data_IF_903287655216
#
_entry.id   IF_903287655216
#
_cell.length_a   1.000
_cell.length_b   1.000
_cell.length_c   1.000
_cell.angle_alpha   90.00
_cell.angle_beta   90.00
_cell.angle_gamma   90.00
#
_symmetry.space_group_name_H-M   'P 1'
#
loop_
_entity.id
_entity.type
_entity.pdbx_description
1 polymer ?
#
# COMPACT_ATOMS: atom_id res chain seq x y z
N UNK A 1 41.87 20.40 1.18
CA UNK A 1 43.11 19.87 -0.04
C UNK A 1 43.21 18.55 -0.20
N UNK A 2 44.23 18.68 0.98
CA UNK A 2 45.11 17.31 1.09
C UNK A 2 43.88 16.40 1.65
N UNK A 3 42.98 16.27 2.47
CA UNK A 3 42.01 15.45 2.64
C UNK A 3 40.92 14.59 1.22
N UNK A 4 40.77 15.80 0.47
CA UNK A 4 40.01 15.20 -0.76
C UNK A 4 41.24 14.50 -1.82
N UNK A 5 42.14 14.94 -1.65
CA UNK A 5 43.45 13.81 -2.66
C UNK A 5 42.95 12.70 -1.95
N UNK A 6 43.59 12.76 -0.79
CA UNK A 6 43.30 10.76 0.11
C UNK A 6 42.34 10.04 -0.52
N UNK A 7 40.68 10.73 -0.69
CA UNK A 7 39.93 10.43 -1.10
C UNK A 7 39.67 9.41 -2.46
N UNK A 8 40.15 10.75 -3.25
CA UNK A 8 40.17 10.24 -4.90
C UNK A 8 41.50 9.19 -4.81
N UNK A 9 42.75 9.10 -3.96
CA UNK A 9 43.51 8.13 -5.00
C UNK A 9 42.98 6.57 -3.79
N UNK A 10 42.44 6.66 -2.35
CA UNK A 10 41.69 5.74 -2.35
C UNK A 10 40.82 5.38 -3.37
N UNK A 11 40.06 5.73 -3.69
CA UNK A 11 38.70 5.27 -4.94
C UNK A 11 39.35 4.84 -6.18
N UNK A 12 40.58 5.61 -6.76
CA UNK A 12 41.35 4.80 -7.70
C UNK A 12 42.06 3.74 -7.71
N UNK A 13 42.18 3.26 -6.51
CA UNK A 13 43.20 2.25 -5.79
C UNK A 13 41.93 1.13 -5.80
N UNK A 14 40.93 1.37 -5.74
CA UNK A 14 39.80 0.18 -5.50
C UNK A 14 39.22 0.11 -6.95
N UNK A 15 39.37 1.15 -7.74
CA UNK A 15 38.79 1.02 -9.04
C UNK A 15 39.45 -0.20 -9.80
N UNK A 16 40.81 0.40 -9.32
CA UNK A 16 41.87 -0.69 -10.21
C UNK A 16 41.67 -2.03 -9.53
N UNK A 17 41.85 -2.30 -8.60
CA UNK A 17 41.13 -3.76 -7.84
C UNK A 17 40.56 -4.73 -8.20
N UNK A 18 39.14 -3.81 -8.51
CA UNK A 18 37.60 -4.42 -8.63
C UNK A 18 37.90 -4.79 -10.24
N UNK A 19 38.82 -4.09 -11.26
CA UNK A 19 39.35 -3.96 -12.54
C UNK A 19 40.05 -5.33 -12.85
N UNK A 20 40.75 -5.79 -11.58
CA UNK A 20 42.11 -6.21 -12.23
C UNK A 20 41.33 -8.19 -11.73
N UNK A 21 40.08 -8.24 -10.91
CA UNK A 21 39.34 -9.42 -10.83
C UNK A 21 37.69 -8.98 -11.02
N UNK A 22 37.42 -8.20 -12.24
CA UNK A 22 36.24 -8.11 -13.08
C UNK A 22 36.22 -9.36 -13.42
N UNK A 23 36.88 -10.21 -14.19
CA UNK A 23 36.27 -11.51 -14.48
C UNK A 23 36.19 -12.36 -13.63
N UNK A 24 36.29 -12.78 -12.98
CA UNK A 24 35.57 -14.01 -11.37
C UNK A 24 34.55 -13.34 -10.89
N UNK A 25 34.56 -11.89 -10.87
CA UNK A 25 32.76 -11.02 -9.99
C UNK A 25 31.98 -11.15 -11.09
N UNK A 26 32.37 -11.49 -12.42
CA UNK A 26 31.34 -11.48 -13.44
C UNK A 26 30.66 -12.69 -13.67
N UNK A 27 31.46 -13.88 -13.69
CA UNK A 27 31.39 -15.49 -13.22
C UNK A 27 30.47 -15.85 -11.69
N UNK A 28 30.73 -14.88 -10.94
CA UNK A 28 30.29 -14.93 -9.52
C UNK A 28 28.95 -14.26 -9.69
N UNK A 29 28.58 -13.64 -10.19
CA UNK A 29 27.17 -12.66 -10.36
C UNK A 29 25.95 -13.84 -11.14
N UNK A 30 26.79 -15.09 -11.71
CA UNK A 30 25.98 -15.80 -12.39
C UNK A 30 25.87 -17.22 -11.79
N UNK A 31 26.77 -17.64 -10.55
CA UNK A 31 27.06 -18.84 -9.71
C UNK A 31 25.67 -19.19 -9.96
N UNK A 32 25.95 -20.83 -9.29
CA UNK A 32 25.04 -21.48 -9.29
C UNK A 32 24.65 -21.64 -7.78
N UNK A 33 25.50 -20.96 -6.76
CA UNK A 33 24.81 -20.36 -5.18
C UNK A 33 24.05 -19.10 -5.38
N UNK A 34 22.89 -18.89 -4.72
CA UNK A 34 22.38 -18.07 -4.95
C UNK A 34 22.73 -16.78 -3.83
N UNK A 35 23.79 -16.90 -2.65
CA UNK A 35 24.51 -16.59 -1.94
C UNK A 35 25.82 -15.87 -1.90
N UNK A 36 26.23 -16.39 -3.14
CA UNK A 36 27.61 -16.08 -3.97
C UNK A 36 27.04 -14.72 -4.45
N UNK A 37 26.26 -15.30 -6.29
CA UNK A 37 25.48 -14.55 -6.45
C UNK A 37 25.00 -13.06 -6.02
N UNK A 38 24.22 -13.04 -4.89
CA UNK A 38 23.70 -12.27 -4.35
C UNK A 38 24.89 -11.16 -3.56
N UNK A 39 25.29 -11.57 -2.49
CA UNK A 39 26.86 -10.81 -2.34
C UNK A 39 27.61 -10.30 -3.27
N UNK A 40 28.06 -10.45 -4.39
CA UNK A 40 28.40 -9.85 -5.66
C UNK A 40 27.99 -8.91 -6.14
N UNK A 41 26.12 -9.19 -6.67
CA UNK A 41 25.67 -8.36 -7.07
C UNK A 41 25.54 -7.07 -5.74
N UNK A 42 25.50 -7.38 -4.67
CA UNK A 42 24.97 -6.18 -3.39
C UNK A 42 26.70 -5.01 -3.23
N UNK A 43 27.80 -6.21 -3.35
CA UNK A 43 28.85 -5.34 -3.68
C UNK A 43 28.93 -4.60 -4.99
N UNK A 44 28.50 -5.16 -5.54
CA UNK A 44 28.34 -4.36 -7.31
C UNK A 44 27.76 -3.13 -6.88
N UNK A 45 26.30 -3.07 -6.26
CA UNK A 45 25.46 -2.22 -6.38
C UNK A 45 26.37 -1.03 -5.07
N UNK A 46 27.43 -1.85 -4.08
CA UNK A 46 28.14 -0.14 -3.33
C UNK A 46 29.14 0.56 -4.59
N UNK A 47 29.58 -0.85 -5.17
CA UNK A 47 30.81 0.01 -6.45
C UNK A 47 30.37 0.93 -7.00
N UNK A 48 29.22 0.96 -7.73
CA UNK A 48 28.31 2.36 -8.67
C UNK A 48 29.02 3.66 -7.73
N UNK A 49 29.08 3.85 -6.79
CA UNK A 49 29.66 5.12 -5.73
C UNK A 49 30.67 5.29 -6.08
N UNK A 50 31.59 4.27 -6.42
CA UNK A 50 33.50 4.24 -6.35
C UNK A 50 33.65 4.08 -8.26
N UNK A 51 33.58 3.47 -8.77
CA UNK A 51 33.54 3.14 -9.98
C UNK A 51 32.87 2.26 -10.85
N UNK A 52 31.74 3.34 -11.21
CA UNK A 52 30.23 3.24 -11.91
C UNK A 52 30.48 2.21 -13.50
N UNK A 53 31.86 3.58 -14.37
CA UNK A 53 31.93 2.65 -15.51
C UNK A 53 32.36 1.30 -15.30
N UNK A 54 32.97 0.67 -14.45
CA UNK A 54 33.02 -0.81 -14.41
C UNK A 54 32.11 -1.85 -14.11
N UNK A 55 31.10 -0.90 -13.35
CA UNK A 55 30.16 -2.10 -12.76
C UNK A 55 29.12 -1.97 -13.87
N UNK A 56 28.60 -0.75 -14.87
CA UNK A 56 27.97 -0.58 -15.98
C UNK A 56 28.23 -1.95 -17.22
N UNK A 57 29.36 -2.41 -17.00
CA UNK A 57 30.09 -3.14 -17.76
C UNK A 57 29.78 -4.74 -17.48
N UNK A 58 29.00 -4.92 -16.23
CA UNK A 58 28.21 -5.95 -15.95
C UNK A 58 26.69 -6.16 -16.37
N UNK A 59 26.34 -5.19 -17.15
CA UNK A 59 24.73 -5.01 -17.83
C UNK A 59 24.26 -6.30 -17.96
N UNK A 60 24.86 -7.53 -18.96
CA UNK A 60 24.39 -8.40 -19.45
C UNK A 60 24.70 -9.77 -18.25
N UNK A 61 25.46 -9.65 -17.33
CA UNK A 61 25.44 -11.12 -16.17
C UNK A 61 24.18 -10.24 -15.57
N UNK A 62 24.19 -9.02 -15.48
CA UNK A 62 22.86 -8.88 -13.83
C UNK A 62 21.56 -8.48 -14.62
N UNK A 63 21.24 -8.80 -15.93
CA UNK A 63 20.26 -8.81 -17.03
C UNK A 63 19.81 -10.76 -16.80
N UNK A 64 21.17 -11.16 -16.83
CA UNK A 64 20.94 -12.91 -17.02
C UNK A 64 20.50 -12.89 -15.41
N UNK A 65 21.11 -12.93 -14.29
CA UNK A 65 20.72 -12.68 -13.01
C UNK A 65 19.13 -11.84 -12.58
N UNK A 66 19.09 -11.03 -13.50
CA UNK A 66 17.73 -10.81 -13.23
C UNK A 66 16.50 -11.18 -13.74
N UNK A 67 16.72 -12.36 -14.70
CA UNK A 67 15.86 -13.31 -15.20
C UNK A 67 15.76 -14.55 -15.10
N UNK A 68 17.10 -15.09 -14.17
CA UNK A 68 16.44 -16.31 -13.54
C UNK A 68 15.94 -16.59 -12.57
N UNK A 69 15.33 -18.17 -12.00
CA UNK A 69 14.13 -18.32 -11.14
C UNK A 69 14.26 -17.74 -9.79
N UNK A 70 15.68 -17.55 -8.84
CA UNK A 70 16.14 -17.60 -7.77
C UNK A 70 16.04 -15.94 -7.74
N UNK A 71 14.80 -15.94 -6.66
CA UNK A 71 14.03 -14.50 -6.40
C UNK A 71 15.08 -13.41 -5.81
N UNK A 72 15.68 -14.00 -4.29
CA UNK A 72 16.90 -13.04 -3.53
C UNK A 72 18.15 -12.57 -4.55
N UNK A 73 18.48 -13.26 -5.68
CA UNK A 73 19.29 -12.87 -6.89
C UNK A 73 18.67 -12.12 -7.79
N UNK A 74 17.17 -12.48 -7.99
CA UNK A 74 16.45 -11.47 -9.23
C UNK A 74 16.14 -9.91 -8.25
N UNK A 75 15.83 -10.03 -6.87
CA UNK A 75 15.75 -8.95 -6.18
C UNK A 75 17.05 -7.79 -6.23
N UNK A 76 18.32 -8.19 -6.02
CA UNK A 76 19.27 -7.65 -6.35
C UNK A 76 19.93 -7.16 -7.48
N UNK A 77 19.86 -8.26 -8.23
CA UNK A 77 20.08 -7.91 -9.93
C UNK A 77 19.01 -6.70 -10.19
N UNK A 78 18.07 -6.39 -10.05
CA UNK A 78 16.78 -5.62 -10.28
C UNK A 78 17.41 -4.26 -10.03
N UNK A 79 17.73 -4.29 -8.42
CA UNK A 79 18.61 -3.35 -7.17
C UNK A 79 19.20 -2.51 -8.24
N UNK A 80 20.51 -3.40 -8.62
CA UNK A 80 21.98 -2.50 -9.09
C UNK A 80 21.46 -2.43 -10.87
N UNK A 81 20.38 -2.97 -11.51
CA UNK A 81 20.30 -2.72 -12.78
C UNK A 81 19.52 -1.72 -12.86
N UNK A 82 18.65 -1.28 -12.01
CA UNK A 82 17.84 0.34 -11.62
C UNK A 82 19.16 1.16 -11.74
N UNK A 83 20.23 1.00 -11.12
CA UNK A 83 21.61 2.19 -10.46
C UNK A 83 21.67 2.21 -11.98
N UNK A 84 22.35 1.22 -12.65
CA UNK A 84 23.17 1.28 -14.18
C UNK A 84 22.48 1.95 -15.00
N UNK A 85 20.93 1.97 -14.71
CA UNK A 85 19.86 2.89 -16.16
C UNK A 85 19.47 3.62 -15.50
N UNK A 86 19.73 4.43 -14.24
CA UNK A 86 18.94 5.38 -13.36
C UNK A 86 19.11 6.44 -14.40
N UNK A 87 20.08 6.87 -15.32
CA UNK A 87 20.45 8.00 -16.17
C UNK A 87 19.42 8.22 -17.20
N UNK A 88 19.17 7.26 -17.62
CA UNK A 88 18.16 6.18 -18.87
C UNK A 88 16.89 5.99 -18.49
N UNK A 89 15.83 7.31 -18.57
CA UNK A 89 14.22 7.06 -18.46
C UNK A 89 13.79 5.84 -19.07
N UNK A 90 13.89 5.61 -20.59
CA UNK A 90 13.47 5.12 -21.32
C UNK A 90 13.71 3.24 -20.91
N UNK A 91 15.07 3.07 -20.69
CA UNK A 91 15.61 2.14 -20.29
C UNK A 91 15.06 1.77 -18.76
N UNK A 92 14.93 2.25 -17.90
CA UNK A 92 14.37 2.23 -16.89
C UNK A 92 12.88 1.79 -16.38
N UNK A 93 12.03 2.37 -17.68
CA UNK A 93 10.58 2.38 -17.83
C UNK A 93 10.19 0.55 -18.31
N UNK A 94 11.33 0.66 -19.71
CA UNK A 94 11.24 -0.69 -19.88
C UNK A 94 11.22 -2.00 -18.90
N UNK A 95 12.23 -1.76 -18.27
CA UNK A 95 12.49 -2.58 -17.05
C UNK A 95 11.61 -2.77 -16.50
N UNK A 96 11.18 -1.41 -16.09
CA UNK A 96 9.61 -1.61 -15.02
C UNK A 96 8.50 -2.48 -15.66
N UNK A 97 7.93 -2.24 -17.06
CA UNK A 97 7.17 -2.48 -17.93
C UNK A 97 7.85 -4.35 -18.19
N UNK A 98 8.63 -4.64 -17.95
CA UNK A 98 9.04 -6.36 -18.15
C UNK A 98 8.79 -7.21 -17.31
N UNK A 99 9.47 -6.36 -15.31
CA UNK A 99 9.36 -7.22 -14.33
C UNK A 99 7.86 -6.80 -13.81
N UNK A 100 7.60 -5.77 -14.09
CA UNK A 100 6.23 -5.79 -13.65
C UNK A 100 4.64 -6.09 -14.51
N UNK A 101 4.96 -6.51 -15.33
CA UNK A 101 3.93 -6.47 -16.39
C UNK A 101 3.74 -7.82 -16.37
N UNK A 102 3.10 -8.69 -15.89
CA UNK A 102 2.76 -9.93 -16.07
C UNK A 102 3.99 -11.15 -15.62
N UNK A 103 4.26 -10.90 -14.67
CA UNK A 103 5.31 -11.77 -14.29
C UNK A 103 4.52 -13.09 -12.81
N UNK A 104 3.92 -13.99 -13.66
CA UNK A 104 3.90 -15.21 -12.70
C UNK A 104 4.28 -15.51 -11.80
N UNK A 105 5.77 -15.63 -11.30
CA UNK A 105 6.82 -15.80 -10.94
C UNK A 105 7.15 -15.30 -9.73
N UNK A 106 6.59 -13.48 -10.00
CA UNK A 106 6.55 -12.71 -8.59
C UNK A 106 5.20 -13.02 -8.25
N UNK A 107 4.41 -12.98 -9.04
CA UNK A 107 3.31 -13.30 -7.86
C UNK A 107 2.81 -14.65 -7.35
N UNK A 108 3.71 -15.68 -7.95
CA UNK A 108 4.07 -17.01 -7.47
C UNK A 108 4.72 -16.89 -6.14
N UNK A 109 5.83 -16.36 -5.82
CA UNK A 109 6.40 -15.90 -4.70
C UNK A 109 5.83 -15.13 -3.76
N UNK A 110 5.09 -14.08 -3.97
CA UNK A 110 4.29 -13.09 -3.26
C UNK A 110 3.27 -14.05 -2.62
N UNK A 111 2.58 -15.12 -3.05
CA UNK A 111 1.24 -15.71 -2.85
C UNK A 111 1.81 -16.55 -2.21
N UNK A 112 3.21 -17.38 -2.28
CA UNK A 112 3.90 -18.25 -1.30
C UNK A 112 4.07 -17.79 -0.08
N UNK A 113 4.80 -15.98 0.02
CA UNK A 113 5.20 -15.60 1.15
C UNK A 113 4.21 -15.14 1.62
N UNK A 114 2.91 -15.17 1.68
CA UNK A 114 1.68 -15.12 2.15
C UNK A 114 1.43 -16.42 3.48
N UNK A 115 1.95 -17.33 3.19
CA UNK A 115 2.13 -17.95 3.91
C UNK A 115 3.61 -18.50 5.19
N UNK A 116 3.98 -17.34 5.14
CA UNK A 116 5.35 -16.99 6.07
C UNK A 116 5.40 -17.02 7.14
N UNK A 117 6.27 -17.52 8.19
CA UNK A 117 6.02 -17.32 9.38
C UNK A 117 6.05 -16.24 10.50
N UNK A 118 6.19 -15.30 9.24
CA UNK A 118 6.85 -14.07 10.20
C UNK A 118 5.84 -13.11 9.77
N UNK A 119 4.77 -12.59 10.16
CA UNK A 119 3.45 -11.62 10.04
C UNK A 119 3.97 -10.62 8.65
N UNK A 120 5.37 -9.65 9.79
CA UNK A 120 5.51 -8.37 8.85
C UNK A 120 5.73 -9.19 6.96
N UNK A 121 6.52 -10.53 6.68
CA UNK A 121 6.51 -10.71 5.86
C UNK A 121 5.02 -10.98 4.85
N UNK A 122 4.62 -11.83 5.83
CA UNK A 122 2.98 -12.08 5.38
C UNK A 122 2.22 -10.80 5.02
N UNK A 123 2.10 -9.81 5.48
CA UNK A 123 1.71 -8.39 5.50
C UNK A 123 2.09 -7.87 4.02
N UNK A 124 3.61 -7.59 4.33
CA UNK A 124 4.07 -6.93 2.89
C UNK A 124 3.92 -7.95 1.38
N UNK A 125 3.83 -8.53 1.73
CA UNK A 125 3.39 -9.55 0.56
C UNK A 125 2.08 -9.52 0.07
N UNK A 126 1.34 -9.27 1.32
CA UNK A 126 -0.45 -8.78 1.22
C UNK A 126 -0.99 -7.80 0.78
N UNK A 127 0.13 -6.50 1.01
CA UNK A 127 0.16 -5.10 0.18
C UNK A 127 0.56 -5.31 -1.15
N UNK A 128 1.86 -5.99 -1.29
CA UNK A 128 2.45 -5.62 -2.52
C UNK A 128 1.85 -6.53 -3.80
N UNK A 129 0.88 -7.19 -3.58
CA UNK A 129 0.14 -8.23 -3.98
C UNK A 129 -1.13 -7.05 -5.05
N UNK A 130 -1.45 -6.73 -3.77
CA UNK A 130 -2.96 -5.17 -3.70
C UNK A 130 -2.31 -4.50 -4.64
N UNK A 131 -0.55 -3.57 -4.73
CA UNK A 131 -0.14 -3.01 -5.30
C UNK A 131 0.06 -2.97 -7.01
N UNK A 132 -0.21 -4.70 -7.26
CA UNK A 132 0.15 -4.83 -8.44
C UNK A 132 -1.45 -4.10 -9.57
N UNK A 133 -1.34 -3.75 -10.74
CA UNK A 133 -2.16 -3.18 -11.68
C UNK A 133 -2.75 -4.52 -12.14
N UNK A 134 -3.80 -4.20 -12.72
CA UNK A 134 -5.23 -5.22 -13.20
C UNK A 134 -5.31 -6.34 -12.74
N UNK A 135 -5.37 -6.97 -11.21
CA UNK A 135 -6.21 -7.61 -10.33
C UNK A 135 -6.92 -8.18 -10.59
N UNK A 136 -6.91 -9.35 -10.77
CA UNK A 136 -8.20 -10.08 -10.61
C UNK A 136 -8.68 -10.44 -9.37
N UNK A 137 -10.11 -10.76 -9.21
CA UNK A 137 -11.18 -10.50 -8.15
C UNK A 137 -10.46 -12.48 -7.10
N UNK A 138 -9.55 -12.98 -8.21
CA UNK A 138 -9.35 -14.55 -7.40
C UNK A 138 -8.20 -14.15 -6.84
N UNK A 139 -6.89 -13.52 -7.79
CA UNK A 139 -5.52 -12.92 -7.42
C UNK A 139 -5.61 -12.14 -6.10
N UNK A 140 -6.59 -11.32 -5.85
CA UNK A 140 -7.09 -10.47 -4.92
C UNK A 140 -7.01 -11.29 -3.62
N UNK A 141 -8.14 -12.16 -3.62
CA UNK A 141 -8.59 -12.61 -2.49
C UNK A 141 -7.71 -13.65 -1.62
N UNK A 142 -6.22 -13.96 -1.61
CA UNK A 142 -5.41 -14.72 -1.04
C UNK A 142 -5.10 -13.51 0.05
N UNK A 143 -4.32 -12.57 -0.78
CA UNK A 143 -4.41 -11.34 0.13
C UNK A 143 -5.67 -10.34 1.29
N UNK A 144 -6.70 -10.40 0.60
CA UNK A 144 -7.25 -9.92 1.66
C UNK A 144 -8.05 -10.92 2.42
N UNK A 145 -7.60 -12.37 2.41
CA UNK A 145 -7.87 -13.15 3.58
C UNK A 145 -7.20 -13.15 4.59
N UNK A 146 -5.47 -12.69 4.37
CA UNK A 146 -4.61 -12.81 4.90
C UNK A 146 -4.75 -11.25 5.99
N UNK A 147 -5.13 -9.73 5.31
CA UNK A 147 -5.50 -8.70 5.80
C UNK A 147 -6.26 -9.05 7.51
N UNK A 148 -7.67 -9.42 6.52
CA UNK A 148 -8.44 -9.90 7.83
C UNK A 148 -7.98 -10.93 9.09
N UNK A 149 -7.26 -12.05 8.62
CA UNK A 149 -6.54 -12.54 10.00
C UNK A 149 -6.06 -11.71 10.64
N UNK A 150 -5.25 -10.39 10.03
CA UNK A 150 -4.39 -9.69 11.08
C UNK A 150 -5.42 -8.28 11.41
N UNK A 151 -6.51 -8.34 11.20
CA UNK A 151 -7.27 -7.59 11.99
C UNK A 151 -7.98 -8.04 13.45
N UNK A 152 -7.62 -9.46 13.42
CA UNK A 152 -7.51 -10.23 14.96
C UNK A 152 -6.25 -10.13 15.67
N UNK A 153 -5.14 -9.89 15.08
CA UNK A 153 -4.38 -9.71 15.40
C UNK A 153 -4.09 -8.72 17.29
N UNK A 154 -2.96 -10.17 18.19
CA UNK A 154 -3.11 -8.85 19.65
C UNK A 154 -1.87 -7.81 19.06
N UNK A 155 -1.48 -7.60 18.28
CA UNK A 155 -0.45 -6.46 17.99
C UNK A 155 -1.37 -5.25 17.17
N UNK A 156 -1.67 -4.40 17.96
CA UNK A 156 -1.70 -3.42 17.75
C UNK A 156 -1.58 -2.42 16.17
N UNK A 157 -0.03 -2.13 15.89
CA UNK A 157 0.51 -1.91 14.95
C UNK A 157 0.12 -2.87 12.92
N UNK A 158 -0.12 -4.22 13.89
CA UNK A 158 -0.55 -5.20 12.75
C UNK A 158 -2.04 -4.93 12.27
N UNK A 159 -3.05 -4.88 13.10
CA UNK A 159 -4.64 -4.55 13.04
C UNK A 159 -4.78 -2.90 12.35
N UNK A 160 -3.60 -2.54 12.75
CA UNK A 160 -3.98 -0.71 11.67
C UNK A 160 -3.78 -0.98 10.63
N UNK A 161 -2.39 -1.81 10.61
CA UNK A 161 -1.75 -1.97 8.73
C UNK A 161 -2.88 -2.72 8.22
N UNK A 162 -3.69 -3.71 8.76
CA UNK A 162 -4.67 -4.48 7.85
C UNK A 162 -5.68 -3.80 7.62
N UNK A 163 -6.45 -2.98 8.42
CA UNK A 163 -7.62 -2.51 8.40
C UNK A 163 -7.19 -1.00 6.86
N UNK A 164 -6.08 -0.49 7.65
CA UNK A 164 -5.42 1.03 6.65
C UNK A 164 -5.16 0.14 5.30
N UNK A 165 -4.98 -0.97 5.19
CA UNK A 165 -4.96 -1.32 3.92
C UNK A 165 -6.05 -1.80 3.08
N UNK A 166 -6.90 -2.39 3.83
CA UNK A 166 -8.36 -2.91 3.58
C UNK A 166 -9.27 -1.51 3.18
N UNK A 167 -8.96 -0.36 3.87
CA UNK A 167 -9.60 0.88 3.40
C UNK A 167 -9.24 1.06 2.14
N UNK A 168 -8.03 0.89 1.69
CA UNK A 168 -7.69 1.28 0.83
C UNK A 168 -7.97 0.42 -0.88
N UNK A 169 -8.27 -0.58 -0.54
CA UNK A 169 -8.80 -1.89 -1.31
C UNK A 169 -10.39 -1.49 -1.93
N UNK A 170 -11.15 -1.19 -0.48
CA UNK A 170 -12.41 -0.88 -0.39
C UNK A 170 -12.75 0.51 -1.07
N UNK A 171 -12.07 0.98 -1.88
CA UNK A 171 -12.24 2.28 -2.60
C UNK A 171 -12.50 1.96 -4.36
N UNK A 172 -11.46 0.69 -4.58
CA UNK A 172 -11.44 -0.06 -5.49
C UNK A 172 -12.06 -1.05 -5.90
N UNK A 173 -12.40 -1.91 -4.98
CA UNK A 173 -12.91 -3.57 -5.00
C UNK A 173 -13.91 -3.66 -3.52
N UNK A 174 -14.54 -2.85 -3.13
CA UNK A 174 -15.46 -3.01 -2.50
C UNK A 174 -15.59 -4.48 -1.75
N UNK A 175 -16.45 -5.15 -3.28
CA UNK A 175 -16.82 -6.46 -3.19
C UNK A 175 -15.97 -7.28 -2.63
N UNK A 176 -14.75 -7.76 -2.71
CA UNK A 176 -13.70 -8.20 -2.32
C UNK A 176 -13.43 -7.97 -0.62
N UNK A 177 -13.60 -6.75 0.19
CA UNK A 177 -13.40 -6.58 1.33
C UNK A 177 -15.01 -6.66 2.09
N UNK A 178 -15.60 -7.07 1.96
CA UNK A 178 -17.35 -7.41 2.29
C UNK A 178 -17.16 -8.51 3.05
N UNK A 179 -16.10 -9.60 3.21
CA UNK A 179 -15.75 -10.51 3.72
C UNK A 179 -15.52 -10.30 5.28
N UNK A 180 -14.41 -9.42 5.20
CA UNK A 180 -13.78 -8.92 6.70
C UNK A 180 -14.96 -7.97 7.49
N UNK A 181 -16.50 -7.75 7.02
CA UNK A 181 -17.05 -7.12 7.32
C UNK A 181 -17.01 -7.33 8.86
N UNK A 182 -17.25 -8.51 9.24
CA UNK A 182 -18.01 -8.75 10.89
C UNK A 182 -16.62 -8.38 11.63
N UNK A 183 -15.16 -9.03 11.48
CA UNK A 183 -13.55 -8.18 11.76
C UNK A 183 -13.52 -6.94 12.05
N UNK A 184 -14.38 -5.92 11.07
CA UNK A 184 -14.07 -5.11 10.89
C UNK A 184 -15.38 -3.92 12.05
N UNK A 185 -16.66 -4.76 11.71
CA UNK A 185 -17.25 -4.48 13.21
C UNK A 185 -16.71 -4.72 14.42
N UNK A 186 -16.03 -5.65 14.85
CA UNK A 186 -15.26 -5.63 15.98
C UNK A 186 -14.27 -5.13 16.33
N UNK A 187 -13.56 -4.34 15.61
CA UNK A 187 -12.76 -3.42 15.55
C UNK A 187 -13.11 -1.60 15.69
N UNK A 188 -14.77 -1.31 15.79
CA UNK A 188 -15.12 0.14 16.00
C UNK A 188 -14.70 0.02 17.70
N UNK A 189 -14.59 -1.09 18.66
CA UNK A 189 -14.17 -0.95 20.02
C UNK A 189 -12.62 -0.99 20.09
N UNK A 190 -12.03 -0.83 19.19
CA UNK A 190 -10.74 -0.84 19.64
C UNK A 190 -10.05 0.36 20.14
N UNK A 191 -9.02 0.55 21.21
CA UNK A 191 -8.65 1.13 21.97
C UNK A 191 -7.88 2.22 21.08
N UNK A 192 -7.01 1.80 19.88
CA UNK A 192 -6.61 3.06 19.12
C UNK A 192 -8.09 2.82 18.53
N UNK A 193 -8.08 4.78 18.63
CA UNK A 193 -9.20 5.48 17.64
C UNK A 193 -8.90 5.32 16.01
N UNK A 194 -7.48 5.10 15.68
CA UNK A 194 -6.95 5.40 14.17
C UNK A 194 -7.47 4.42 13.60
N UNK A 195 -7.55 2.65 14.25
CA UNK A 195 -7.93 2.01 13.91
C UNK A 195 -9.25 2.33 14.00
N UNK A 196 -10.34 2.08 15.17
CA UNK A 196 -11.38 2.20 14.69
C UNK A 196 -12.05 3.04 13.35
N UNK A 197 -11.52 4.39 13.86
CA UNK A 197 -11.71 5.70 12.35
C UNK A 197 -11.46 4.59 11.15
N UNK A 198 -10.52 4.09 11.10
CA UNK A 198 -10.45 3.42 9.81
C UNK A 198 -11.73 2.38 9.39
N UNK A 199 -11.86 1.34 10.66
CA UNK A 199 -12.65 0.09 10.24
C UNK A 199 -14.05 0.66 10.06
N UNK A 200 -14.72 1.86 10.42
CA UNK A 200 -15.85 2.14 10.13
C UNK A 200 -15.93 3.03 8.60
N UNK A 201 -14.42 3.56 8.91
CA UNK A 201 -14.22 3.91 6.97
C UNK A 201 -14.29 3.18 6.24
N UNK A 202 -13.65 1.94 6.41
CA UNK A 202 -13.78 0.95 5.60
C UNK A 202 -15.14 0.43 5.14
N UNK A 203 -15.93 0.25 6.46
CA UNK A 203 -17.47 -0.30 6.64
C UNK A 203 -18.09 0.28 6.16
N UNK A 204 -18.13 1.90 5.62
CA UNK A 204 -18.76 2.83 4.98
C UNK A 204 -18.70 2.34 3.49
N UNK A 205 -17.26 2.23 2.95
CA UNK A 205 -17.27 1.89 2.15
C UNK A 205 -18.10 0.35 1.33
N UNK A 206 -17.46 -0.50 1.94
CA UNK A 206 -18.45 -1.65 1.84
C UNK A 206 -19.61 -2.07 2.14
N UNK A 207 -20.36 -1.00 2.35
CA UNK A 207 -21.76 -1.06 2.59
C UNK A 207 -22.43 -1.26 1.63
N UNK A 208 -23.64 -1.58 1.75
CA UNK A 208 -24.64 -1.61 0.99
C UNK A 208 -25.95 -0.81 1.27
N UNK A 209 -27.33 -1.13 -0.06
CA UNK A 209 -28.43 -0.34 0.11
C UNK A 209 -29.11 -0.60 1.63
N UNK A 210 -29.26 -2.10 1.72
CA UNK A 210 -29.79 -2.15 2.81
C UNK A 210 -29.49 -2.07 4.01
N UNK A 211 -28.04 -1.81 4.22
CA UNK A 211 -27.49 -1.48 5.82
C UNK A 211 -27.10 -0.22 6.09
N UNK A 212 -27.06 0.67 5.37
CA UNK A 212 -26.57 1.31 5.64
C UNK A 212 -27.01 2.56 7.11
N UNK A 213 -28.61 1.99 7.24
CA UNK A 213 -29.01 2.43 8.37
C UNK A 213 -28.66 1.99 9.48
N UNK A 214 -28.47 0.70 9.56
CA UNK A 214 -27.93 -0.24 10.58
C UNK A 214 -26.54 0.29 10.93
N UNK A 215 -25.58 0.33 10.28
CA UNK A 215 -24.24 0.98 9.76
C UNK A 215 -24.27 2.68 10.52
N UNK A 216 -25.06 3.56 10.78
CA UNK A 216 -25.06 4.72 10.75
C UNK A 216 -25.52 4.35 12.35
N UNK A 217 -26.67 4.10 12.42
CA UNK A 217 -26.58 3.45 14.16
C UNK A 217 -25.42 3.31 14.87
N UNK A 218 -25.03 2.48 14.36
CA UNK A 218 -23.52 2.12 15.02
C UNK A 218 -22.36 3.38 15.26
N UNK A 219 -22.15 3.89 14.33
CA UNK A 219 -21.60 5.26 13.70
C UNK A 219 -21.61 6.53 15.06
N UNK A 220 -23.05 6.61 15.10
CA UNK A 220 -23.62 7.90 15.88
C UNK A 220 -23.07 8.06 16.96
N UNK A 221 -22.97 6.78 17.83
CA UNK A 221 -22.03 7.19 19.28
C UNK A 221 -20.78 6.98 19.60
N UNK A 222 -20.21 6.39 18.37
CA UNK A 222 -18.58 6.72 17.69
C UNK A 222 -18.37 8.30 17.89
N UNK A 223 -19.18 8.75 16.64
CA UNK A 223 -18.87 10.20 16.75
C UNK A 223 -18.74 10.93 18.02
N UNK A 224 -19.35 10.47 18.97
CA UNK A 224 -19.09 11.43 20.25
C UNK A 224 -17.58 11.14 21.26
N UNK A 225 -17.13 10.01 20.80
CA UNK A 225 -15.64 9.73 21.62
C UNK A 225 -14.26 9.87 20.82
N UNK A 226 -14.48 10.78 19.39
CA UNK A 226 -13.21 10.79 18.99
C UNK A 226 -13.09 12.61 18.69
N UNK A 227 -11.76 12.63 18.38
CA UNK A 227 -11.63 14.28 17.88
C UNK A 227 -12.73 14.87 16.40
N UNK A 228 -12.50 16.21 16.70
CA UNK A 228 -12.80 16.89 15.36
C UNK A 228 -12.34 16.16 13.80
N UNK A 229 -11.22 16.14 14.33
CA UNK A 229 -10.06 15.54 12.90
C UNK A 229 -10.77 14.25 12.49
N UNK A 230 -10.62 13.33 13.53
CA UNK A 230 -10.91 12.28 12.66
C UNK A 230 -13.15 12.23 12.12
N UNK A 231 -13.31 12.82 13.20
CA UNK A 231 -15.04 12.83 12.33
C UNK A 231 -15.16 13.52 11.05
N UNK A 232 -14.13 14.53 10.76
CA UNK A 232 -14.09 15.00 9.47
C UNK A 232 -13.60 13.94 8.77
N UNK A 233 -13.15 12.48 8.98
CA UNK A 233 -12.55 11.42 8.00
C UNK A 233 -13.90 10.64 7.67
N UNK A 234 -14.62 10.39 8.94
CA UNK A 234 -15.97 9.64 9.10
C UNK A 234 -16.56 10.55 7.75
N UNK A 235 -17.05 11.63 8.73
CA UNK A 235 -17.86 12.23 7.53
C UNK A 235 -18.02 12.40 5.79
N UNK A 236 -16.63 12.40 5.46
CA UNK A 236 -16.18 12.30 4.01
C UNK A 236 -16.75 10.93 3.78
N UNK A 237 -16.61 9.57 4.47
CA UNK A 237 -17.61 8.42 4.36
C UNK A 237 -18.53 8.24 3.68
N UNK A 238 -19.35 9.15 4.48
CA UNK A 238 -21.01 9.29 4.93
C UNK A 238 -21.04 9.79 3.94
N UNK A 239 -20.85 11.40 3.50
CA UNK A 239 -20.92 12.13 2.39
C UNK A 239 -21.04 11.51 0.94
N UNK A 240 -19.94 10.59 0.88
CA UNK A 240 -20.03 9.71 -0.42
C UNK A 240 -21.16 8.07 -0.13
N UNK A 241 -21.57 8.26 0.54
CA UNK A 241 -22.50 7.34 0.42
C UNK A 241 -23.70 7.92 0.11
N UNK A 242 -23.90 9.40 0.50
CA UNK A 242 -25.03 9.70 -0.46
C UNK A 242 -25.52 10.02 -1.76
N UNK A 243 -24.03 9.99 -2.21
CA UNK A 243 -23.59 9.69 -3.75
C UNK A 243 -23.88 8.51 -4.58
N UNK A 244 -23.31 7.68 -3.46
CA UNK A 244 -23.66 6.22 -3.82
C UNK A 244 -24.82 5.75 -3.67
N UNK A 245 -25.82 6.03 -3.15
CA UNK A 245 -27.44 5.58 -2.65
C UNK A 245 -28.22 6.74 -2.31
N UNK A 246 -28.75 7.37 -3.61
CA UNK A 246 -29.37 8.89 -3.57
C UNK A 246 -30.68 8.68 -2.68
N UNK A 247 -31.30 7.46 -2.98
CA UNK A 247 -32.45 6.95 -2.28
C UNK A 247 -32.29 7.29 -0.87
N UNK A 248 -31.31 7.21 -0.36
CA UNK A 248 -31.38 6.94 1.42
C UNK A 248 -30.80 8.82 1.83
N UNK A 249 -31.38 9.62 0.90
CA UNK A 249 -30.79 10.84 1.46
C UNK A 249 -31.67 11.28 2.60
N UNK A 250 -32.98 10.90 3.06
CA UNK A 250 -33.52 11.20 4.49
C UNK A 250 -32.70 10.53 5.52
N UNK A 251 -32.28 9.62 5.08
CA UNK A 251 -31.60 8.80 6.51
C UNK A 251 -30.19 9.50 6.36
N UNK A 252 -29.85 9.78 5.60
CA UNK A 252 -28.16 10.49 5.85
C UNK A 252 -28.38 12.02 6.03
N UNK A 253 -29.58 12.39 5.81
CA UNK A 253 -29.70 14.18 5.96
C UNK A 253 -30.04 14.36 7.60
N UNK A 254 -30.99 13.39 7.93
CA UNK A 254 -31.38 13.36 9.36
C UNK A 254 -29.91 12.84 10.35
N UNK A 255 -29.09 12.25 9.94
CA UNK A 255 -28.23 11.69 10.39
C UNK A 255 -26.83 12.72 10.40
N UNK A 256 -26.71 13.70 9.20
CA UNK A 256 -25.97 14.72 9.59
C UNK A 256 -26.80 15.98 10.39
N UNK A 257 -27.86 16.15 9.90
CA UNK A 257 -28.34 17.37 11.08
C UNK A 257 -28.40 17.25 12.44
N UNK A 258 -28.66 15.90 13.07
CA UNK A 258 -28.31 15.48 14.46
C UNK A 258 -26.74 15.77 14.72
N UNK A 259 -25.80 15.57 13.93
CA UNK A 259 -24.80 16.33 14.27
C UNK A 259 -24.50 17.59 14.84
N UNK A 260 -24.93 18.28 14.15
CA UNK A 260 -24.69 19.52 14.25
C UNK A 260 -25.34 20.38 15.52
N UNK A 261 -26.52 19.29 16.33
CA UNK A 261 -26.55 19.38 17.91
C UNK A 261 -25.59 18.73 18.68
N UNK A 262 -24.59 18.18 18.71
CA UNK A 262 -23.73 17.61 19.61
C UNK A 262 -22.25 18.70 19.98
N UNK A 263 -21.89 18.50 20.69
CA UNK A 263 -20.96 19.68 21.09
C UNK A 263 -19.56 19.20 20.34
N UNK A 264 -19.18 19.75 19.35
CA UNK A 264 -18.06 19.94 18.47
C UNK A 264 -17.57 21.41 17.84
N UNK A 265 -16.41 21.30 17.49
CA UNK A 265 -15.64 22.35 16.75
C UNK A 265 -16.21 22.87 15.76
N UNK A 266 -16.09 24.40 15.49
CA UNK A 266 -16.33 25.08 14.48
C UNK A 266 -15.98 24.55 12.96
N UNK A 267 -14.75 24.18 12.81
CA UNK A 267 -14.51 23.32 11.59
C UNK A 267 -15.44 22.09 11.36
N UNK A 268 -15.61 21.41 12.16
CA UNK A 268 -16.21 20.19 12.15
C UNK A 268 -17.73 20.49 11.69
N UNK A 269 -18.52 21.42 12.19
CA UNK A 269 -19.94 22.00 12.08
C UNK A 269 -19.66 22.54 10.70
N UNK A 270 -18.96 23.05 10.20
CA UNK A 270 -18.58 23.35 8.80
C UNK A 270 -18.71 22.64 8.05
N UNK A 271 -17.75 21.58 8.08
CA UNK A 271 -17.85 20.21 7.67
C UNK A 271 -19.05 19.82 7.18
N UNK A 272 -20.29 19.47 8.13
CA UNK A 272 -21.47 19.04 8.08
C UNK A 272 -22.23 19.71 7.39
N UNK A 273 -22.26 21.16 7.23
CA UNK A 273 -23.26 21.80 6.61
C UNK A 273 -22.99 21.64 5.03
N UNK A 274 -21.45 22.04 5.03
CA UNK A 274 -21.14 21.66 3.57
C UNK A 274 -21.53 20.19 3.00
N UNK A 275 -21.57 19.09 3.53
CA UNK A 275 -21.97 18.01 2.77
C UNK A 275 -23.24 17.62 2.68
N UNK A 276 -24.02 18.31 3.84
CA UNK A 276 -25.53 18.75 3.75
C UNK A 276 -26.25 19.04 2.07
N UNK A 277 -25.36 20.51 2.29
CA UNK A 277 -25.67 21.56 1.06
C UNK A 277 -25.63 20.60 -0.15
N UNK A 278 -23.85 20.44 -0.49
CA UNK A 278 -23.91 19.29 -1.19
C UNK A 278 -24.92 18.31 -2.03
N UNK A 279 -25.16 17.03 -0.95
CA UNK A 279 -26.59 16.70 -0.95
C UNK A 279 -27.39 17.09 -1.59
N UNK A 280 -28.13 18.11 -0.86
CA UNK A 280 -29.40 18.60 -1.25
C UNK A 280 -29.44 19.24 -3.10
N UNK A 281 -28.04 19.51 -3.07
CA UNK A 281 -27.90 20.05 -4.57
C UNK A 281 -27.87 19.31 -5.55
N UNK A 282 -27.21 17.62 -5.14
CA UNK A 282 -26.81 16.85 -6.18
C UNK A 282 -28.64 16.32 -6.15
N UNK A 283 -29.46 16.23 -5.12
CA UNK A 283 -30.03 14.85 -4.82
C UNK A 283 -32.04 16.07 -4.83
N UNK A 284 -32.19 16.22 -6.41
CA UNK A 284 -33.72 17.40 -6.33
C UNK A 284 -34.37 16.85 -5.22
N UNK A 285 -34.50 15.53 -5.34
CA UNK A 285 -35.79 15.05 -4.14
C UNK A 285 -35.58 15.97 -2.72
N UNK A 286 -34.27 16.18 -2.65
CA UNK A 286 -33.65 16.20 -0.83
C UNK A 286 -34.34 17.76 -0.46
N UNK A 287 -34.37 18.41 -1.44
CA UNK A 287 -35.00 19.71 -1.48
C UNK A 287 -36.26 19.90 -0.55
N UNK A 288 -37.22 19.03 -0.60
CA UNK A 288 -38.12 18.91 -0.20
C UNK A 288 -38.30 19.19 1.54
N UNK A 289 -36.92 18.32 2.25
CA UNK A 289 -36.78 18.36 3.20
C UNK A 289 -36.25 19.51 4.31
N UNK A 290 -35.57 20.38 3.01
CA UNK A 290 -35.12 21.24 3.64
C UNK A 290 -35.96 22.83 3.92
N UNK A 291 -36.77 22.29 3.38
CA UNK A 291 -38.31 23.70 4.10
C UNK A 291 -38.43 23.49 5.55
#
# INVERSE_FOLDING_TARGET
>A
MSALRGKIKKKRKKAAMVQSIERYLKQAVVDKSPAIASAVLTSAYKLMDVCPDIIKRWTNEVQEAASGSRIMVQYHALGLLYLIRQSDRLAVTKMIQKFTRNNPQLYEFLESSLRHKSEMVIYEAARAIISLRNLTAKELAPAVGVLQLLCTSSKPALRYAAVHTLNAVASNHPAAVTACNLDLEQLIGDPNRSIATLAITTLLKTGNESNVERLLKHVSPFMSEISDEFKIVVLESIHALATKYPKKYTVLLNFLSGLLRDSAGYTFKKAVVVAIESIIKQIPEAKSIAK
#
